data_IF_445886049559
#
_entry.id   IF_445886049559
#
_cell.length_a   1.000
_cell.length_b   1.000
_cell.length_c   1.000
_cell.angle_alpha   90.00
_cell.angle_beta   90.00
_cell.angle_gamma   90.00
#
_symmetry.space_group_name_H-M   'P 1'
#
loop_
_entity.id
_entity.type
_entity.pdbx_description
1 polymer ?
#
# COMPACT_ATOMS: atom_id res chain seq x y z
N UNK A 1 -21.68 9.20 -5.25
CA UNK A 1 -20.98 10.19 -6.36
C UNK A 1 -21.10 9.01 -6.63
N UNK A 2 -21.12 9.30 -8.33
CA UNK A 2 -21.22 8.18 -9.23
C UNK A 2 -20.26 9.11 -10.35
N UNK A 3 -19.16 7.79 -10.57
CA UNK A 3 -18.15 8.48 -11.84
C UNK A 3 -19.11 7.97 -13.03
N UNK A 4 -18.76 8.17 -14.20
CA UNK A 4 -19.36 7.58 -14.89
C UNK A 4 -18.70 6.76 -15.90
N UNK A 5 -18.45 5.28 -16.16
CA UNK A 5 -17.76 4.76 -17.22
C UNK A 5 -18.18 4.83 -18.65
N UNK A 6 -17.30 5.71 -19.38
CA UNK A 6 -17.70 5.25 -20.74
C UNK A 6 -16.24 5.19 -21.59
N UNK A 7 -15.93 4.65 -22.94
CA UNK A 7 -15.53 4.47 -23.79
C UNK A 7 -15.28 5.54 -25.15
N UNK A 8 -14.23 5.72 -25.40
CA UNK A 8 -13.71 6.89 -26.36
C UNK A 8 -13.24 5.99 -27.28
N UNK A 9 -13.68 4.92 -27.64
CA UNK A 9 -13.50 3.79 -28.87
C UNK A 9 -11.80 3.25 -28.83
N UNK A 10 -11.19 3.51 -28.15
CA UNK A 10 -10.02 3.40 -28.06
C UNK A 10 -9.63 3.00 -26.47
N UNK A 11 -9.91 3.37 -25.46
CA UNK A 11 -10.04 3.08 -24.07
C UNK A 11 -11.54 3.43 -23.22
N UNK A 12 -11.41 2.41 -22.12
CA UNK A 12 -12.22 2.68 -21.40
C UNK A 12 -11.48 3.65 -20.30
N UNK A 13 -12.75 5.03 -19.66
CA UNK A 13 -12.37 5.50 -18.76
C UNK A 13 -13.26 6.43 -18.06
N UNK A 14 -13.25 6.82 -16.52
CA UNK A 14 -14.28 7.52 -15.66
C UNK A 14 -13.88 8.62 -16.34
N UNK A 15 -15.45 9.30 -16.12
CA UNK A 15 -16.19 10.58 -16.20
C UNK A 15 -16.16 11.26 -14.60
N UNK A 16 -15.60 12.25 -14.27
CA UNK A 16 -15.73 13.22 -12.91
C UNK A 16 -16.02 13.82 -13.23
N UNK A 17 -17.75 14.20 -13.02
CA UNK A 17 -18.09 15.65 -13.70
C UNK A 17 -17.60 16.65 -12.69
N UNK A 18 -17.68 17.89 -13.45
CA UNK A 18 -17.81 19.20 -12.37
C UNK A 18 -18.53 18.86 -10.74
N UNK A 19 -18.09 19.84 -9.93
CA UNK A 19 -18.62 19.70 -8.62
C UNK A 19 -18.48 18.13 -7.75
N UNK A 20 -18.21 17.42 -8.50
CA UNK A 20 -17.69 16.23 -7.96
C UNK A 20 -16.61 16.47 -6.43
N UNK A 21 -17.64 15.59 -5.48
CA UNK A 21 -16.36 15.51 -4.12
C UNK A 21 -15.12 14.39 -4.44
N UNK A 22 -13.75 14.76 -3.91
CA UNK A 22 -12.27 13.96 -3.66
C UNK A 22 -12.69 14.00 -1.74
N UNK A 23 -11.93 12.65 -1.61
CA UNK A 23 -11.67 12.94 -0.67
C UNK A 23 -9.89 12.57 -0.26
N UNK A 24 -9.51 12.71 0.91
CA UNK A 24 -8.23 12.14 1.16
C UNK A 24 -7.69 12.21 3.03
N UNK A 25 -7.21 11.31 3.43
CA UNK A 25 -6.51 11.48 4.77
C UNK A 25 -5.17 11.80 4.74
N UNK A 26 -4.76 12.77 5.19
CA UNK A 26 -3.60 13.34 5.71
C UNK A 26 -3.04 13.27 6.85
N UNK A 27 -2.02 12.29 7.90
CA UNK A 27 -2.04 13.22 8.88
C UNK A 27 -0.78 13.58 9.32
N UNK A 28 0.06 14.60 8.23
CA UNK A 28 1.01 15.53 8.16
C UNK A 28 0.63 16.60 8.03
N UNK A 29 1.27 17.41 8.78
CA UNK A 29 1.12 19.14 9.12
C UNK A 29 1.34 20.15 7.78
N UNK A 30 0.19 20.30 7.78
CA UNK A 30 0.15 20.91 6.07
C UNK A 30 -0.59 22.73 6.06
N UNK A 31 -0.04 23.10 5.71
CA UNK A 31 -1.33 24.18 5.39
C UNK A 31 -2.21 23.97 4.00
N UNK A 32 -2.96 24.52 4.03
CA UNK A 32 -4.53 24.57 3.40
C UNK A 32 -4.11 25.01 2.32
N UNK A 33 -3.29 25.72 2.12
CA UNK A 33 -2.54 27.10 0.82
C UNK A 33 -1.88 26.10 0.16
N UNK A 34 -1.33 25.58 0.42
CA UNK A 34 -0.38 24.63 -0.20
C UNK A 34 -0.74 22.98 -0.63
N UNK A 35 -1.83 22.99 -0.01
CA UNK A 35 -1.54 21.50 0.14
C UNK A 35 -2.41 20.91 -1.49
N UNK A 36 -1.52 20.26 -1.90
CA UNK A 36 -1.55 20.00 -3.75
C UNK A 36 -1.40 18.29 -3.47
N UNK A 37 -2.09 17.67 -3.35
CA UNK A 37 -2.26 16.04 -3.71
C UNK A 37 -2.41 15.70 -4.57
N UNK A 38 -1.91 14.72 -4.85
CA UNK A 38 -2.13 13.85 -6.37
C UNK A 38 -3.46 12.80 -6.38
N UNK A 39 -3.37 11.99 -4.98
CA UNK A 39 -4.16 10.85 -4.76
C UNK A 39 -5.36 11.04 -4.00
N UNK A 40 -6.32 10.83 -4.29
CA UNK A 40 -7.66 10.65 -4.03
C UNK A 40 -8.59 9.22 -3.70
N UNK A 41 -9.83 9.27 -2.83
CA UNK A 41 -10.73 8.47 -3.12
C UNK A 41 -12.34 9.40 -3.12
N UNK A 42 -12.83 8.28 -3.73
CA UNK A 42 -14.64 8.78 -3.58
C UNK A 42 -15.24 8.61 -2.69
N UNK A 43 -15.30 7.82 -1.20
CA UNK A 43 -16.07 7.66 -0.24
C UNK A 43 -14.88 7.71 0.81
N UNK A 44 -15.21 9.24 1.88
CA UNK A 44 -14.85 9.61 2.99
C UNK A 44 -14.47 8.14 3.94
N UNK A 45 -15.04 7.28 4.17
CA UNK A 45 -14.68 5.75 4.59
C UNK A 45 -13.22 5.03 4.17
N UNK A 46 -12.82 5.32 2.82
CA UNK A 46 -11.52 4.78 2.44
C UNK A 46 -10.46 5.51 2.80
N UNK A 47 -11.00 6.81 3.69
CA UNK A 47 -10.07 7.69 3.73
C UNK A 47 -8.52 7.27 5.54
N UNK A 48 -9.86 6.35 5.88
CA UNK A 48 -9.25 6.28 7.02
C UNK A 48 -7.81 5.11 7.61
N UNK A 49 -7.96 4.72 5.56
CA UNK A 49 -6.57 3.48 5.66
C UNK A 49 -4.78 4.84 5.14
N UNK A 50 -5.56 6.06 5.29
CA UNK A 50 -4.44 7.08 4.82
C UNK A 50 -4.31 8.41 5.72
N UNK A 51 -5.36 8.63 6.76
CA UNK A 51 -5.26 9.20 8.08
C UNK A 51 -6.04 9.60 8.74
N UNK A 52 -6.05 9.88 10.15
CA UNK A 52 -7.14 10.28 10.89
C UNK A 52 -7.68 12.06 10.40
N UNK A 53 -7.05 12.90 9.74
CA UNK A 53 -7.72 14.50 9.77
C UNK A 53 -8.07 13.54 8.12
N UNK A 54 -9.12 13.94 7.71
CA UNK A 54 -9.78 13.77 6.71
C UNK A 54 -9.96 15.61 5.87
N UNK A 55 -9.67 15.62 4.80
CA UNK A 55 -9.51 16.46 3.25
C UNK A 55 -10.73 16.30 2.72
N UNK A 56 -11.72 17.17 2.10
CA UNK A 56 -12.56 17.52 1.05
C UNK A 56 -11.91 18.24 0.02
N UNK A 57 -12.05 17.71 -1.69
CA UNK A 57 -12.02 18.48 -2.25
C UNK A 57 -13.09 18.79 -3.36
N UNK A 58 -12.84 19.92 -3.77
CA UNK A 58 -14.24 19.64 -5.04
C UNK A 58 -13.51 20.01 -6.28
N UNK A 59 -14.34 19.35 -7.60
CA UNK A 59 -13.44 19.18 -8.63
C UNK A 59 -14.41 20.96 -9.77
N UNK A 60 -13.12 21.39 -9.97
CA UNK A 60 -13.48 22.27 -10.68
C UNK A 60 -13.66 22.34 -12.73
N UNK A 61 -13.38 20.93 -13.03
CA UNK A 61 -13.96 21.12 -14.76
C UNK A 61 -14.54 19.36 -14.86
N UNK A 62 -14.67 19.00 -15.62
CA UNK A 62 -15.09 17.56 -15.64
C UNK A 62 -13.78 16.77 -16.47
N UNK A 63 -13.69 16.08 -14.96
CA UNK A 63 -12.12 15.41 -15.64
C UNK A 63 -12.68 13.66 -16.47
N UNK A 64 -11.47 13.34 -17.31
CA UNK A 64 -11.63 12.09 -18.17
C UNK A 64 -10.45 11.46 -17.37
N UNK A 65 -10.52 10.08 -16.84
CA UNK A 65 -9.62 9.46 -15.96
C UNK A 65 -9.53 8.18 -16.62
N UNK A 66 -8.63 7.62 -16.91
CA UNK A 66 -8.16 6.57 -17.59
C UNK A 66 -8.59 5.34 -16.27
N UNK A 67 -9.23 4.46 -17.29
CA UNK A 67 -9.89 3.49 -16.41
C UNK A 67 -8.72 1.94 -15.98
N UNK A 68 -8.36 2.10 -15.07
CA UNK A 68 -7.05 1.53 -14.71
C UNK A 68 -7.03 -0.30 -15.03
N UNK A 69 -8.59 -0.25 -14.03
CA UNK A 69 -8.86 -1.47 -13.88
C UNK A 69 -10.17 -2.07 -14.57
N UNK A 70 -10.24 -1.16 -16.35
CA UNK A 70 -10.98 -1.83 -17.24
C UNK A 70 -10.13 -1.68 -18.67
N UNK A 71 -10.91 -2.11 -19.34
CA UNK A 71 -9.94 -2.17 -20.80
C UNK A 71 -9.23 -1.27 -21.19
N UNK A 72 -7.93 -1.39 -21.78
CA UNK A 72 -6.97 -0.08 -21.92
C UNK A 72 -6.00 -0.35 -22.68
N UNK A 73 -6.37 -1.68 -23.63
CA UNK A 73 -5.28 -2.42 -24.45
C UNK A 73 -4.84 -1.20 -25.26
N UNK A 74 -5.08 -0.79 -25.90
CA UNK A 74 -4.46 0.79 -26.73
C UNK A 74 -3.51 1.51 -25.90
N UNK A 75 -4.33 2.16 -24.88
CA UNK A 75 -3.06 2.52 -23.83
C UNK A 75 -1.86 1.89 -23.68
N UNK A 76 -2.04 0.19 -23.15
CA UNK A 76 -0.97 -0.49 -22.70
C UNK A 76 0.01 -1.01 -23.40
N UNK A 77 -0.60 -1.03 -25.27
CA UNK A 77 0.65 -1.55 -26.62
C UNK A 77 0.90 -0.62 -26.74
N UNK A 78 0.33 1.12 -26.67
CA UNK A 78 1.42 2.12 -27.24
C UNK A 78 1.92 2.76 -25.98
N UNK A 79 2.25 1.85 -25.09
CA UNK A 79 2.80 2.70 -23.43
C UNK A 79 4.39 2.18 -23.73
N UNK A 80 5.75 2.66 -23.35
CA UNK A 80 7.03 2.41 -23.09
C UNK A 80 7.22 1.33 -22.04
N UNK A 81 8.07 0.41 -22.43
CA UNK A 81 7.96 -1.09 -21.90
C UNK A 81 8.35 -0.59 -19.84
N UNK A 82 8.49 0.31 -19.29
CA UNK A 82 8.63 0.74 -18.25
C UNK A 82 7.20 0.80 -17.85
N UNK A 83 6.12 1.34 -18.42
CA UNK A 83 5.11 1.77 -18.16
C UNK A 83 4.00 0.83 -17.75
N UNK A 84 4.48 -0.65 -19.46
CA UNK A 84 3.50 -1.86 -19.76
C UNK A 84 4.25 -2.59 -18.56
N UNK A 85 5.60 -2.65 -17.93
CA UNK A 85 5.97 -3.70 -16.69
C UNK A 85 5.04 -2.84 -15.18
N UNK A 86 5.07 -1.57 -14.87
CA UNK A 86 4.20 -0.97 -14.21
C UNK A 86 2.68 -1.96 -14.63
N UNK A 87 1.64 -1.68 -15.25
CA UNK A 87 0.63 -1.75 -15.83
C UNK A 87 0.78 -3.05 -15.26
N UNK A 88 1.42 -4.00 -15.48
CA UNK A 88 1.31 -5.60 -15.42
C UNK A 88 1.71 -5.96 -13.71
N UNK A 89 2.84 -4.96 -13.37
CA UNK A 89 2.61 -5.88 -11.81
C UNK A 89 2.25 -5.42 -10.97
N UNK A 90 2.21 -4.15 -10.84
CA UNK A 90 0.96 -3.18 -9.88
C UNK A 90 -0.45 -3.07 -9.91
N UNK A 91 -1.01 -3.70 -11.10
CA UNK A 91 -2.06 -3.13 -11.34
C UNK A 91 -2.77 -4.53 -12.41
N UNK A 92 -2.10 -5.60 -12.55
CA UNK A 92 -2.17 -6.85 -12.95
C UNK A 92 -2.55 -7.15 -14.41
N UNK A 93 -2.14 -6.48 -15.36
CA UNK A 93 -2.82 -5.70 -16.28
C UNK A 93 -2.38 -6.88 -17.11
N UNK A 94 -3.46 -8.09 -17.32
CA UNK A 94 -3.27 -8.99 -18.63
C UNK A 94 -4.45 -8.58 -19.65
N UNK A 95 -4.06 -8.85 -21.20
CA UNK A 95 -4.43 -8.28 -22.18
C UNK A 95 -5.83 -9.45 -22.26
N UNK A 96 -6.96 -9.26 -22.07
CA UNK A 96 -7.80 -10.43 -22.59
C UNK A 96 -8.51 -11.00 -21.12
N UNK A 97 -7.87 -10.32 -19.95
CA UNK A 97 -7.93 -11.33 -18.17
C UNK A 97 -8.46 -9.94 -17.68
N UNK A 98 -10.09 -10.28 -17.46
CA UNK A 98 -10.70 -9.09 -16.31
C UNK A 98 -10.16 -9.33 -15.00
N UNK A 99 -9.99 -10.25 -14.49
CA UNK A 99 -9.40 -10.29 -12.71
C UNK A 99 -8.14 -9.71 -12.47
N UNK A 100 -7.79 -8.78 -11.73
CA UNK A 100 -6.66 -8.00 -11.97
C UNK A 100 -6.85 -7.52 -10.33
N UNK A 101 -5.16 -8.08 -10.39
CA UNK A 101 -4.87 -7.88 -8.45
C UNK A 101 -3.65 -6.97 -8.75
N UNK A 102 -4.34 -5.85 -7.77
CA UNK A 102 -3.70 -4.45 -7.66
C UNK A 102 -2.52 -5.11 -5.95
N UNK A 103 -1.22 -4.31 -6.70
CA UNK A 103 -0.06 -4.24 -5.69
C UNK A 103 0.12 -2.90 -5.60
N UNK A 104 0.35 -2.04 -4.60
CA UNK A 104 0.63 -0.44 -4.53
C UNK A 104 2.00 -0.15 -4.16
N UNK A 105 2.88 0.25 -5.39
CA UNK A 105 4.28 0.33 -5.42
C UNK A 105 4.21 1.90 -5.74
N UNK A 106 4.74 2.89 -4.89
CA UNK A 106 4.35 4.17 -4.56
C UNK A 106 5.35 5.34 -6.28
N UNK A 107 6.43 4.44 -6.03
CA UNK A 107 7.40 5.15 -7.15
C UNK A 107 7.01 4.92 -8.38
N UNK A 108 6.05 3.78 -8.88
CA UNK A 108 6.21 2.95 -9.83
C UNK A 108 4.70 3.66 -9.85
N UNK A 109 3.66 3.73 -9.12
CA UNK A 109 2.48 4.43 -9.21
C UNK A 109 2.51 6.47 -9.59
N UNK A 110 3.30 6.63 -9.20
CA UNK A 110 3.72 8.21 -9.57
C UNK A 110 4.55 8.10 -10.99
N UNK A 111 5.08 7.36 -11.33
CA UNK A 111 5.73 7.00 -12.90
C UNK A 111 4.69 6.81 -13.84
N UNK A 112 3.61 6.03 -13.35
CA UNK A 112 2.70 5.75 -14.46
C UNK A 112 1.77 7.37 -14.30
N UNK A 113 1.51 7.56 -13.26
CA UNK A 113 0.71 8.86 -13.51
C UNK A 113 1.32 10.02 -13.78
N UNK A 114 2.95 10.48 -13.74
CA UNK A 114 3.37 11.13 -14.59
C UNK A 114 3.19 10.65 -16.03
N UNK A 115 3.34 9.77 -16.60
CA UNK A 115 3.31 9.49 -17.70
C UNK A 115 1.82 9.88 -18.49
N UNK A 116 1.23 9.02 -17.66
CA UNK A 116 -0.42 9.66 -18.36
C UNK A 116 -0.87 11.26 -18.42
N UNK A 117 -0.05 11.45 -17.64
CA UNK A 117 -0.52 13.24 -17.55
C UNK A 117 0.10 13.71 -18.81
N UNK A 118 1.81 13.02 -19.04
CA UNK A 118 2.60 14.18 -20.53
C UNK A 118 1.89 13.95 -21.52
N UNK A 119 0.93 12.85 -21.46
CA UNK A 119 0.05 12.31 -23.03
C UNK A 119 -0.65 13.68 -23.43
N UNK A 120 -1.55 14.14 -22.19
CA UNK A 120 -2.05 15.48 -22.40
C UNK A 120 -4.11 14.66 -22.71
N UNK A 121 -3.92 13.50 -23.15
CA UNK A 121 -5.22 12.84 -23.17
C UNK A 121 -6.39 12.88 -22.16
N UNK A 122 -5.82 12.59 -20.94
CA UNK A 122 -6.50 12.45 -19.72
C UNK A 122 -6.11 13.21 -18.70
N UNK A 123 -7.15 13.76 -17.52
CA UNK A 123 -6.70 14.43 -16.68
C UNK A 123 -6.10 13.67 -15.43
N UNK A 124 -5.67 12.24 -15.65
CA UNK A 124 -4.84 11.30 -14.28
C UNK A 124 -5.73 9.90 -14.87
N UNK A 125 -5.77 8.95 -13.68
CA UNK A 125 -6.62 7.90 -13.82
C UNK A 125 -7.77 7.23 -12.62
N UNK A 126 -8.19 6.42 -12.89
CA UNK A 126 -8.86 5.97 -11.85
C UNK A 126 -9.21 4.82 -11.70
N UNK A 127 -9.16 4.13 -10.30
CA UNK A 127 -9.67 2.31 -9.94
C UNK A 127 -10.89 2.51 -9.38
N UNK A 128 -11.92 1.12 -9.58
CA UNK A 128 -12.92 0.75 -9.07
C UNK A 128 -11.92 -0.08 -7.62
N UNK A 129 -12.97 -0.74 -7.05
CA UNK A 129 -12.29 -1.49 -6.15
C UNK A 129 -11.70 -3.03 -6.79
N UNK A 130 -10.70 -3.29 -6.19
CA UNK A 130 -9.41 -3.92 -6.94
C UNK A 130 -9.29 -5.28 -5.75
N UNK A 131 -8.67 -6.66 -5.95
CA UNK A 131 -8.28 -7.23 -5.38
C UNK A 131 -7.05 -7.00 -4.95
N UNK A 132 -6.16 -6.86 -3.79
CA UNK A 132 -4.51 -7.05 -3.70
C UNK A 132 -4.33 -8.22 -3.95
N UNK A 133 -3.10 -8.22 -4.48
CA UNK A 133 -2.12 -9.44 -4.38
C UNK A 133 -1.57 -10.05 -2.86
N UNK A 134 -1.64 -9.12 -1.73
CA UNK A 134 -1.38 -9.88 -0.47
C UNK A 134 -3.52 -10.12 -0.55
N UNK A 135 -3.71 -11.48 -0.31
CA UNK A 135 -4.87 -12.02 -0.01
C UNK A 135 -5.02 -11.76 1.80
N UNK A 136 -4.33 -11.62 2.55
CA UNK A 136 -4.46 -11.06 4.01
C UNK A 136 -5.04 -9.85 3.98
N UNK A 137 -4.63 -8.70 3.17
CA UNK A 137 -5.20 -7.70 3.31
C UNK A 137 -6.81 -6.89 2.63
N UNK A 138 -7.10 -8.18 1.74
CA UNK A 138 -8.05 -8.18 1.41
C UNK A 138 -8.45 -7.27 -0.59
N UNK A 139 -9.05 -6.18 0.08
CA UNK A 139 -9.45 -5.58 -1.19
C UNK A 139 -9.21 -3.84 -0.95
N UNK A 140 -8.21 -3.47 -2.30
CA UNK A 140 -7.58 -2.48 -2.68
C UNK A 140 -8.70 -1.70 -2.74
N UNK A 141 -8.93 -0.47 -2.00
CA UNK A 141 -10.47 0.66 -1.86
C UNK A 141 -9.61 1.35 -3.37
N UNK A 142 -11.01 1.98 -3.88
CA UNK A 142 -11.50 2.91 -5.25
C UNK A 142 -10.33 4.12 -5.30
N UNK A 143 -9.37 4.24 -5.96
CA UNK A 143 -8.39 5.13 -6.60
C UNK A 143 -9.00 6.20 -7.07
N UNK A 144 -8.22 7.30 -6.95
CA UNK A 144 -8.61 8.88 -7.86
C UNK A 144 -7.61 9.48 -7.81
N UNK A 145 -6.49 9.36 -9.38
CA UNK A 145 -5.22 9.77 -9.50
C UNK A 145 -5.44 11.31 -10.73
N UNK A 146 -4.99 12.31 -9.72
CA UNK A 146 -5.39 13.88 -11.04
C UNK A 146 -3.77 14.13 -11.44
N UNK A 147 -3.89 14.47 -12.33
CA UNK A 147 -2.52 15.35 -13.05
C UNK A 147 -2.10 17.04 -12.45
N UNK A 148 -3.16 17.51 -12.40
CA UNK A 148 -2.84 18.70 -12.12
C UNK A 148 -3.76 19.29 -10.90
N UNK A 149 -3.24 19.99 -10.01
CA UNK A 149 -4.06 20.38 -8.82
C UNK A 149 -4.88 21.73 -8.95
N UNK A 150 -4.76 22.37 -10.18
CA UNK A 150 -5.91 23.18 -10.94
C UNK A 150 -7.21 23.04 -10.73
N UNK A 151 -7.31 21.42 -11.10
CA UNK A 151 -8.45 20.81 -11.31
C UNK A 151 -9.19 20.66 -10.19
N UNK A 152 -9.01 21.39 -8.86
CA UNK A 152 -10.02 21.19 -7.59
C UNK A 152 -9.81 22.35 -6.91
N UNK A 153 -11.07 22.96 -6.06
CA UNK A 153 -10.63 23.52 -4.94
C UNK A 153 -10.17 23.32 -3.76
N UNK A 154 -9.25 24.52 -2.90
CA UNK A 154 -8.94 24.52 -1.42
C UNK A 154 -9.82 23.48 -1.29
N UNK A 155 -9.00 22.64 -0.38
CA UNK A 155 -9.53 21.00 1.11
C UNK A 155 -10.09 22.25 2.03
N UNK A 156 -11.55 21.51 2.26
CA UNK A 156 -12.47 21.77 3.27
C UNK A 156 -11.96 20.77 4.11
N UNK A 157 -11.60 20.86 5.50
CA UNK A 157 -11.35 19.96 6.47
C UNK A 157 -12.81 19.29 6.72
N UNK A 158 -13.07 18.10 7.06
CA UNK A 158 -14.01 17.88 7.58
C UNK A 158 -13.66 16.64 8.68
N UNK A 159 -13.01 16.87 9.45
CA UNK A 159 -12.68 15.73 10.95
C UNK A 159 -12.67 16.70 11.60
N UNK A 160 -13.91 16.48 12.22
CA UNK A 160 -13.95 17.64 14.17
C UNK A 160 -13.12 16.54 14.91
N UNK A 161 -11.83 16.63 14.77
CA UNK A 161 -10.92 16.54 15.83
C UNK A 161 -10.59 17.79 16.74
N UNK A 162 -10.10 17.46 17.70
CA UNK A 162 -9.86 18.99 18.79
C UNK A 162 -8.56 19.04 18.32
N UNK A 163 -7.73 20.08 18.54
CA UNK A 163 -6.66 21.03 18.05
C UNK A 163 -5.61 19.97 18.98
N UNK A 164 -6.05 19.32 19.91
CA UNK A 164 -4.54 18.40 20.77
C UNK A 164 -5.10 17.25 19.87
N UNK A 165 -6.21 16.82 19.19
CA UNK A 165 -6.22 15.12 18.87
C UNK A 165 -5.30 15.69 17.16
N UNK A 166 -5.60 16.35 16.52
CA UNK A 166 -4.58 16.35 15.03
C UNK A 166 -3.22 16.90 15.39
N UNK A 167 -2.82 17.27 16.60
CA UNK A 167 -1.21 17.67 17.34
C UNK A 167 -0.90 16.24 17.48
N UNK A 168 -1.61 14.95 18.21
CA UNK A 168 -1.05 13.64 18.47
C UNK A 168 -1.17 13.21 17.21
N UNK A 169 -2.19 13.23 16.10
CA UNK A 169 -2.34 12.74 14.47
C UNK A 169 -0.98 12.94 14.24
N UNK A 170 -0.36 14.18 14.13
CA UNK A 170 0.91 14.91 13.52
C UNK A 170 1.94 13.97 13.96
N UNK A 171 2.12 14.03 15.38
CA UNK A 171 3.17 13.29 15.79
C UNK A 171 2.75 11.64 15.62
N UNK A 172 2.10 10.92 15.79
CA UNK A 172 2.07 9.68 15.85
C UNK A 172 2.54 9.45 14.29
N UNK A 173 2.29 10.34 13.50
CA UNK A 173 2.81 10.02 11.41
C UNK A 173 4.27 10.12 12.15
N UNK A 174 4.33 11.22 12.43
CA UNK A 174 6.04 11.61 12.10
C UNK A 174 7.21 10.38 12.92
N UNK A 175 5.95 9.86 14.11
CA UNK A 175 6.56 8.43 14.85
C UNK A 175 6.67 7.52 13.66
N UNK A 176 5.58 7.53 12.74
CA UNK A 176 5.73 6.13 11.99
C UNK A 176 6.82 6.32 11.09
N UNK A 177 6.92 7.84 10.43
CA UNK A 177 8.05 7.97 9.00
C UNK A 177 9.14 7.62 10.00
N UNK A 178 9.69 7.91 10.76
CA UNK A 178 11.13 8.32 11.53
C UNK A 178 11.39 6.29 11.88
N UNK A 179 10.20 5.32 11.93
CA UNK A 179 10.51 3.91 12.06
C UNK A 179 10.60 3.58 10.85
N UNK A 180 10.07 4.05 9.29
CA UNK A 180 9.91 3.26 8.42
C UNK A 180 11.74 3.70 7.97
N UNK A 181 12.37 4.65 7.70
CA UNK A 181 13.34 5.37 7.43
C UNK A 181 14.63 4.56 8.13
N UNK A 182 14.54 4.42 9.69
CA UNK A 182 15.60 3.77 10.07
C UNK A 182 15.38 2.06 10.38
N UNK A 183 14.30 1.37 9.82
CA UNK A 183 14.00 -0.31 8.55
C UNK A 183 15.12 -0.33 7.61
N UNK A 184 14.41 0.81 6.91
CA UNK A 184 15.44 1.35 5.64
C UNK A 184 16.80 1.19 5.65
N UNK A 185 17.59 2.09 6.30
CA UNK A 185 18.88 2.14 6.44
C UNK A 185 19.06 0.91 7.07
N UNK A 186 18.71 0.58 8.17
CA UNK A 186 19.24 -1.02 8.88
C UNK A 186 19.17 -1.99 7.58
N UNK A 187 18.28 -2.31 6.53
CA UNK A 187 18.57 -3.05 5.56
C UNK A 187 19.01 -2.66 4.53
N UNK A 188 19.72 -1.58 4.38
CA UNK A 188 20.82 -1.00 3.61
C UNK A 188 22.41 -1.39 4.50
N UNK A 189 22.23 -0.99 5.64
CA UNK A 189 23.57 -1.22 6.16
C UNK A 189 24.03 -3.04 6.49
N UNK A 190 22.76 -4.05 6.45
CA UNK A 190 23.11 -5.48 6.59
C UNK A 190 23.74 -6.03 5.07
N UNK A 191 24.48 -5.08 4.24
CA UNK A 191 24.97 -5.63 3.31
C UNK A 191 26.29 -5.21 2.76
N UNK A 192 26.65 -4.08 3.47
CA UNK A 192 28.25 -3.50 3.40
C UNK A 192 29.40 -4.13 4.44
N UNK A 193 29.17 -5.27 5.39
CA UNK A 193 29.73 -5.75 6.12
C UNK A 193 30.11 -7.48 5.63
N UNK A 194 30.24 -7.68 5.22
CA UNK A 194 30.80 -8.85 3.95
C UNK A 194 31.77 -8.51 2.85
N UNK A 195 32.56 -7.55 2.82
CA UNK A 195 33.72 -7.92 2.08
C UNK A 195 34.78 -6.59 2.99
N UNK A 196 34.90 -6.66 3.95
CA UNK A 196 36.22 -6.07 4.45
C UNK A 196 36.46 -7.19 5.60
N UNK A 197 37.89 -7.64 4.86
CA UNK A 197 38.73 -8.26 6.04
C UNK A 197 39.47 -7.80 6.55
N UNK A 198 39.01 -7.69 8.06
CA UNK A 198 39.36 -6.95 9.34
C UNK A 198 39.11 -7.66 10.35
N UNK A 199 40.24 -8.41 10.68
CA UNK A 199 40.24 -9.33 11.98
C UNK A 199 39.53 -8.98 13.05
N UNK A 200 38.20 -9.04 13.39
CA UNK A 200 37.35 -8.84 14.56
C UNK A 200 37.83 -9.90 15.43
N UNK A 201 37.94 -9.11 16.34
CA UNK A 201 38.48 -10.00 17.67
C UNK A 201 37.54 -10.67 18.20
N UNK A 202 37.65 -11.84 18.75
CA UNK A 202 36.64 -12.89 19.37
C UNK A 202 35.94 -12.77 20.59
N UNK A 203 34.98 -11.98 20.47
CA UNK A 203 34.32 -11.64 21.75
C UNK A 203 33.36 -12.67 22.20
N UNK A 204 33.93 -13.19 23.57
CA UNK A 204 33.49 -14.20 23.66
C UNK A 204 32.84 -13.41 24.82
N UNK A 205 30.74 -14.24 24.93
CA UNK A 205 30.05 -13.76 25.72
C UNK A 205 30.19 -14.86 26.72
N UNK A 206 31.04 -14.58 27.85
CA UNK A 206 31.09 -15.46 29.28
C UNK A 206 30.19 -15.70 29.82
N UNK A 207 29.05 -16.64 30.03
CA UNK A 207 28.36 -17.43 31.11
C UNK A 207 28.63 -18.43 31.41
N UNK A 208 29.72 -17.77 32.34
CA UNK A 208 30.66 -19.16 33.41
C UNK A 208 29.77 -18.49 34.96
N UNK A 209 29.14 -19.35 34.96
CA UNK A 209 28.07 -19.11 36.43
C UNK A 209 28.13 -20.77 36.80
N UNK A 210 29.26 -21.16 37.83
CA UNK A 210 29.58 -22.82 38.53
C UNK A 210 30.71 -21.88 39.08
N UNK A 211 30.67 -22.62 40.53
CA UNK A 211 30.71 -23.06 41.93
C UNK A 211 32.06 -22.94 42.24
N UNK A 212 32.35 -22.73 44.11
CA UNK A 212 33.21 -23.96 44.42
C UNK A 212 34.94 -23.31 44.66
N UNK A 213 35.37 -22.92 45.53
CA UNK A 213 36.51 -22.84 46.44
C UNK A 213 38.23 -22.95 45.53
N UNK A 214 39.08 -22.68 46.35
CA UNK A 214 40.54 -22.73 46.27
C UNK A 214 41.60 -22.24 45.80
N UNK A 215 42.24 -21.11 45.96
CA UNK A 215 43.51 -20.64 45.96
C UNK A 215 44.39 -21.22 44.97
N UNK A 216 45.20 -19.95 45.20
CA UNK A 216 46.85 -20.39 44.59
C UNK A 216 47.43 -19.91 43.48
N UNK A 217 48.01 -18.79 43.58
CA UNK A 217 49.55 -18.93 43.09
C UNK A 217 49.81 -17.91 41.79
N UNK A 218 50.46 -16.56 41.64
CA UNK A 218 51.20 -16.34 41.02
C UNK A 218 52.18 -15.95 39.39
N UNK A 219 51.84 -15.16 39.25
CA UNK A 219 53.35 -14.81 38.39
C UNK A 219 53.92 -15.29 36.77
N UNK A 220 54.15 -14.19 36.20
CA UNK A 220 55.09 -13.99 35.32
C UNK A 220 55.15 -14.52 34.04
N UNK A 221 56.02 -13.76 32.74
CA UNK A 221 56.89 -13.61 32.09
C UNK A 221 56.83 -14.53 30.93
N UNK A 222 56.36 -14.11 29.64
CA UNK A 222 57.48 -13.76 28.33
C UNK A 222 57.72 -14.87 27.58
N UNK A 223 58.22 -14.31 26.37
CA UNK A 223 58.81 -15.08 25.44
C UNK A 223 57.41 -15.83 24.33
N UNK A 224 58.14 -15.45 22.98
CA UNK A 224 58.83 -15.35 22.33
C UNK A 224 58.41 -16.44 20.81
N UNK A 225 59.38 -15.62 19.64
CA UNK A 225 58.80 -15.93 18.67
C UNK A 225 59.17 -17.20 18.04
N UNK A 226 58.55 -17.63 17.12
CA UNK A 226 60.02 -18.01 15.45
C UNK A 226 58.63 -18.61 14.13
N UNK A 227 58.99 -18.48 13.32
CA UNK A 227 59.75 -19.16 12.30
C UNK A 227 58.99 -19.90 11.53
N UNK A 228 58.39 -19.75 10.22
CA UNK A 228 58.46 -20.50 9.07
C UNK A 228 57.71 -22.72 9.06
N UNK A 229 57.05 -22.31 7.97
CA UNK A 229 57.37 -22.79 6.70
C UNK A 229 55.89 -23.04 5.98
N UNK A 230 56.34 -23.27 4.46
CA UNK A 230 55.51 -23.84 3.92
C UNK A 230 54.88 -25.08 3.27
N UNK A 231 54.41 -25.64 2.93
CA UNK A 231 53.93 -26.89 1.90
C UNK A 231 52.60 -26.82 1.32
N UNK A 232 52.56 -26.51 -0.04
CA UNK A 232 51.95 -26.95 -1.10
C UNK A 232 51.63 -28.58 -1.63
N UNK A 233 50.28 -28.77 -1.57
CA UNK A 233 49.92 -30.12 -2.03
C UNK A 233 48.34 -30.42 -2.23
N UNK A 234 48.52 -31.17 -3.95
CA UNK A 234 46.80 -31.01 -4.42
C UNK A 234 46.09 -32.16 -4.00
N UNK A 235 45.03 -31.92 -4.96
CA UNK A 235 43.38 -32.17 -4.41
C UNK A 235 42.97 -33.76 -4.44
N UNK A 236 42.19 -34.60 -3.91
CA UNK A 236 41.67 -35.31 -4.17
C UNK A 236 40.07 -35.44 -4.34
N UNK A 237 39.43 -35.79 -5.47
CA UNK A 237 37.81 -36.19 -5.44
C UNK A 237 37.24 -36.94 -4.64
N UNK A 238 36.39 -37.07 -4.09
CA UNK A 238 35.10 -38.43 -3.77
C UNK A 238 33.80 -37.50 -3.81
N UNK A 239 33.33 -38.26 -4.62
CA UNK A 239 31.66 -38.57 -4.29
C UNK A 239 31.16 -39.51 -3.26
N UNK A 240 29.77 -39.38 -2.84
CA UNK A 240 28.83 -39.93 -2.19
C UNK A 240 27.44 -39.54 -2.05
N UNK A 241 26.38 -39.34 -2.89
CA UNK A 241 25.36 -40.07 -2.82
C UNK A 241 24.56 -40.31 -1.61
N UNK A 242 23.52 -39.31 -1.17
CA UNK A 242 22.50 -39.55 0.21
C UNK A 242 20.92 -39.41 -0.13
N UNK A 243 20.03 -40.06 0.36
CA UNK A 243 18.71 -39.53 -0.16
C UNK A 243 18.12 -38.58 0.68
N UNK A 244 16.70 -38.80 0.39
CA UNK A 244 15.04 -37.70 0.83
C UNK A 244 14.75 -38.20 2.31
N UNK A 245 14.78 -37.65 3.30
CA UNK A 245 13.48 -37.51 4.37
C UNK A 245 12.92 -36.48 5.21
N UNK A 246 11.22 -37.02 4.62
CA UNK A 246 10.69 -36.00 5.52
C UNK A 246 10.18 -35.72 6.44
N UNK A 247 9.88 -34.12 6.99
CA UNK A 247 9.52 -33.61 7.86
C UNK A 247 8.30 -33.68 8.48
N UNK A 248 7.73 -34.19 9.83
CA UNK A 248 6.12 -34.48 9.69
C UNK A 248 5.69 -32.97 10.40
N UNK A 249 4.98 -32.98 10.89
CA UNK A 249 4.21 -31.70 11.49
C UNK A 249 4.59 -31.87 13.22
N UNK A 250 4.19 -30.48 13.60
CA UNK A 250 4.29 -30.03 15.03
C UNK A 250 3.08 -28.89 15.24
N UNK A 251 2.20 -29.15 15.50
CA UNK A 251 0.90 -27.79 15.73
C UNK A 251 1.14 -27.95 17.34
N UNK A 252 1.24 -26.72 17.12
CA UNK A 252 0.65 -26.20 18.92
C UNK A 252 -0.14 -24.93 18.96
N UNK A 253 -1.51 -25.62 19.40
CA UNK A 253 -2.51 -24.84 19.90
C UNK A 253 -2.02 -23.27 20.95
N UNK A 254 -2.90 -22.49 20.42
CA UNK A 254 -3.09 -21.47 21.51
C UNK A 254 -4.42 -20.52 21.22
N UNK A 255 -5.60 -21.26 21.71
CA UNK A 255 -7.20 -20.49 21.68
C UNK A 255 -7.04 -19.63 22.91
N UNK A 256 -7.54 -18.52 22.72
CA UNK A 256 -8.31 -17.28 23.70
C UNK A 256 -8.72 -16.34 22.69
N UNK A 257 -10.01 -15.59 22.21
CA UNK A 257 -11.35 -15.60 23.10
C UNK A 257 -12.01 -15.46 22.55
N UNK A 258 -13.15 -15.97 22.53
CA UNK A 258 -14.66 -15.83 21.80
C UNK A 258 -15.66 -14.96 22.29
N UNK A 259 -15.65 -14.13 21.88
CA UNK A 259 -17.06 -13.06 22.71
C UNK A 259 -17.35 -12.16 21.25
N UNK A 260 -18.90 -13.10 20.86
CA UNK A 260 -19.55 -12.25 19.58
C UNK A 260 -20.93 -12.83 20.31
N UNK A 261 -22.14 -11.61 19.69
CA UNK A 261 -23.48 -11.68 20.53
C UNK A 261 -24.05 -12.23 19.56
N UNK A 262 -25.38 -12.79 20.17
CA UNK A 262 -26.53 -13.77 18.95
C UNK A 262 -27.02 -12.94 18.18
N UNK A 263 -27.40 -13.66 17.46
CA UNK A 263 -28.51 -12.63 16.04
C UNK A 263 -29.43 -12.98 16.82
N UNK A 264 -30.44 -11.60 16.87
CA UNK A 264 -32.02 -11.86 16.92
C UNK A 264 -32.83 -11.31 15.88
N UNK A 265 -32.88 -12.53 14.81
CA UNK A 265 -34.09 -12.39 13.45
C UNK A 265 -35.87 -11.57 14.61
N UNK A 266 -36.18 -10.68 14.16
CA UNK A 266 -37.47 -10.74 14.06
C UNK A 266 -37.88 -10.43 12.87
N UNK A 267 -38.64 -11.46 11.85
CA UNK A 267 -39.54 -10.39 10.49
C UNK A 267 -40.89 -10.42 11.36
N UNK A 268 -41.66 -9.33 11.18
CA UNK A 268 -43.50 -9.10 10.88
C UNK A 268 -43.37 -8.67 9.32
N UNK A 269 -44.17 -9.50 9.02
CA UNK A 269 -45.31 -9.42 7.64
C UNK A 269 -46.59 -8.78 8.19
N UNK A 270 -47.12 -7.48 7.80
CA UNK A 270 -48.31 -7.24 7.04
C UNK A 270 -48.58 -5.72 6.88
N UNK A 271 -48.79 -5.81 5.51
CA UNK A 271 -50.27 -5.51 4.76
C UNK A 271 -51.30 -4.51 5.08
N UNK A 272 -51.83 -3.08 4.51
CA UNK A 272 -52.78 -2.87 4.16
C UNK A 272 -52.94 -2.20 2.90
N UNK A 273 -52.86 -2.06 1.54
CA UNK A 273 -54.05 -2.06 0.71
C UNK A 273 -54.69 -0.72 0.69
N UNK A 274 -54.68 -0.33 -0.80
CA UNK A 274 -56.00 0.59 -1.12
C UNK A 274 -56.53 1.97 -1.12
N UNK A 275 -56.34 2.71 -1.68
CA UNK A 275 -57.32 3.22 -2.21
C UNK A 275 -56.93 3.97 -3.52
N UNK A 276 -58.27 4.29 -4.11
CA UNK A 276 -58.13 4.40 -6.07
C UNK A 276 -58.56 6.44 -6.00
N UNK A 277 -58.37 5.94 -7.35
CA UNK A 277 -59.24 6.84 -8.33
C UNK A 277 -59.09 8.95 -9.09
N UNK A 278 -58.91 9.40 -10.05
CA UNK A 278 -59.04 9.81 -10.55
C UNK A 278 -59.66 11.22 -10.32
N UNK A 279 -59.05 12.41 -11.07
CA UNK A 279 -59.48 13.69 -11.88
C UNK A 279 -59.44 14.33 -12.49
N UNK A 280 -58.86 14.21 -13.82
CA UNK A 280 -59.28 15.07 -14.86
C UNK A 280 -58.56 16.63 -14.82
N UNK A 281 -58.20 16.70 -16.65
CA UNK A 281 -58.66 17.86 -17.07
C UNK A 281 -58.10 19.68 -16.75
N UNK A 282 -57.04 19.98 -17.34
CA UNK A 282 -57.78 21.26 -18.70
C UNK A 282 -56.46 21.69 -19.16
N UNK A 283 -56.05 21.81 -20.56
CA UNK A 283 -56.15 22.77 -21.46
C UNK A 283 -54.82 24.12 -21.32
N UNK A 284 -54.21 24.17 -22.13
CA UNK A 284 -54.54 24.82 -23.17
C UNK A 284 -52.98 25.09 -23.98
N UNK A 285 -53.57 24.95 -25.59
CA UNK A 285 -52.58 25.89 -26.32
C UNK A 285 -51.07 25.46 -27.03
N UNK A 286 -50.88 25.96 -28.58
CA UNK A 286 -49.90 26.14 -29.28
C UNK A 286 -49.05 25.10 -29.61
N UNK A 287 -49.05 24.44 -31.09
CA UNK A 287 -49.33 25.46 -32.34
C UNK A 287 -49.83 24.54 -33.42
#
# INVERSE_FOLDING_TARGET
MFISLKNDNVNDFYELPKGGLLYRGDDNKISVENYKPRFFVYNINDTDSYGKIKYQFKVNNTLRLLALDKDVDNFYNNSPSNIQNILLNNYGYVKGIPLRKRNSVSDSDNTLLTYICSLGKYDGYATDIMESVHEIEGQFHSEVCICDSTNYEEPTILSNLSTEDKERAHEDAQLIRLSKLDKETRKNKSRSIFDSESSVGKLSFGFDDDDDDDEHHNDMFSGGGNLRKTRKSNPTKKSTKKPTKKQTKKQTKKQTKKQTKKPTKKTTKKTIKKTTKKTTKKTTKSK
#
